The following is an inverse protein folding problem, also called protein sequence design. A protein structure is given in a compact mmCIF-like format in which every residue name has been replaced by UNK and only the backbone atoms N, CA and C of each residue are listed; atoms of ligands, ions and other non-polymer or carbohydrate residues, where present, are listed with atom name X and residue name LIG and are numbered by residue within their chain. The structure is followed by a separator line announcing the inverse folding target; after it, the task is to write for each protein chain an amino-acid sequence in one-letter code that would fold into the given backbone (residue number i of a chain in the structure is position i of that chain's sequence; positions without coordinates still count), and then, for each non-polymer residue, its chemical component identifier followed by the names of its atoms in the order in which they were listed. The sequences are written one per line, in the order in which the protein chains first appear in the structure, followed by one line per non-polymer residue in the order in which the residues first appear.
data_IF_898926975798
#
_entry.id   IF_898926975798
#
_cell.length_a   1.000
_cell.length_b   1.000
_cell.length_c   1.000
_cell.angle_alpha   90.00
_cell.angle_beta   90.00
_cell.angle_gamma   90.00
#
_symmetry.space_group_name_H-M   'P 1'
#
loop_
_entity.id
_entity.type
_entity.pdbx_description
1 polymer ?
#
# COMPACT_ATOMS: atom_id res chain seq x y z
N UNK A 1 19.90 -3.63 -11.14
CA UNK A 1 20.51 -3.04 -9.64
C UNK A 1 19.94 -4.45 -8.89
N UNK A 2 20.71 -5.51 -8.72
CA UNK A 2 20.80 -6.81 -7.74
C UNK A 2 19.69 -7.01 -6.89
N UNK A 3 18.38 -7.08 -7.09
CA UNK A 3 17.48 -7.14 -5.76
C UNK A 3 18.13 -8.70 -5.32
N UNK A 4 17.99 -8.80 -3.38
CA UNK A 4 18.35 -9.52 -2.41
C UNK A 4 17.62 -11.02 -3.25
N UNK A 5 18.35 -12.10 -3.71
CA UNK A 5 17.52 -12.83 -4.43
C UNK A 5 17.93 -14.14 -3.39
N UNK A 6 17.49 -14.95 -2.58
CA UNK A 6 17.88 -15.58 -1.69
C UNK A 6 16.94 -15.50 -0.55
N UNK A 7 16.44 -16.56 0.22
CA UNK A 7 15.98 -16.57 1.66
C UNK A 7 16.84 -15.67 2.50
N UNK A 8 16.98 -14.21 3.08
CA UNK A 8 17.53 -13.60 3.83
C UNK A 8 17.00 -13.82 5.12
N UNK A 9 18.21 -14.93 5.47
CA UNK A 9 18.06 -15.48 7.06
C UNK A 9 17.79 -14.24 8.21
N UNK A 10 17.89 -12.96 7.63
CA UNK A 10 17.87 -11.88 8.64
C UNK A 10 16.58 -10.73 8.54
N UNK A 11 15.95 -10.90 7.38
CA UNK A 11 14.95 -10.55 7.09
C UNK A 11 13.33 -11.23 7.40
N UNK A 12 13.54 -11.92 8.55
CA UNK A 12 12.60 -12.34 9.02
C UNK A 12 11.59 -10.84 9.58
N UNK A 13 10.41 -11.12 9.16
CA UNK A 13 9.75 -10.15 9.39
C UNK A 13 9.34 -9.89 10.85
N UNK A 14 10.50 -9.38 11.88
CA UNK A 14 10.64 -9.59 13.69
C UNK A 14 9.12 -8.93 14.18
N UNK A 15 8.82 -8.02 13.75
CA UNK A 15 7.36 -7.41 13.87
C UNK A 15 6.72 -6.95 12.73
N UNK A 16 5.41 -6.32 13.00
CA UNK A 16 4.71 -5.79 11.64
C UNK A 16 4.22 -4.89 13.25
N UNK A 17 4.58 -3.78 12.82
CA UNK A 17 4.07 -2.11 13.33
C UNK A 17 3.19 -1.88 13.71
N UNK A 18 2.14 -2.55 12.77
CA UNK A 18 0.63 -2.29 13.04
C UNK A 18 -0.12 -3.11 14.14
N UNK A 19 0.69 -4.94 14.18
CA UNK A 19 0.05 -5.52 14.84
C UNK A 19 0.95 -5.38 16.39
N UNK A 20 2.20 -4.59 16.53
CA UNK A 20 2.36 -4.13 17.79
C UNK A 20 1.56 -2.98 18.51
N UNK A 21 1.65 -1.99 17.86
CA UNK A 21 0.36 -0.90 17.93
C UNK A 21 -0.91 -0.49 18.34
N UNK A 22 -1.59 -1.62 17.12
CA UNK A 22 -2.89 -1.60 17.15
C UNK A 22 -3.42 -3.28 17.19
N UNK A 23 -2.66 -4.29 17.66
CA UNK A 23 -3.26 -5.53 17.40
C UNK A 23 -3.72 -5.57 16.09
N UNK A 24 -3.45 -5.00 14.89
CA UNK A 24 -3.73 -5.40 13.38
C UNK A 24 -3.06 -5.50 12.81
N UNK A 25 -2.88 -6.75 11.83
CA UNK A 25 -1.55 -6.89 11.02
C UNK A 25 -1.99 -5.95 9.97
N UNK A 26 -1.24 -6.25 8.94
CA UNK A 26 -1.79 -6.08 7.33
C UNK A 26 -1.73 -7.12 6.33
N UNK A 27 -2.46 -7.11 5.43
CA UNK A 27 -3.05 -8.26 4.90
C UNK A 27 -2.46 -7.90 3.50
N UNK A 28 -1.73 -8.59 2.91
CA UNK A 28 -1.35 -8.54 1.77
C UNK A 28 -0.86 -9.56 0.62
N UNK A 29 -2.81 -9.96 0.25
CA UNK A 29 -3.21 -10.54 -0.85
C UNK A 29 -3.18 -12.25 -0.39
N UNK A 30 -2.44 -12.84 0.14
CA UNK A 30 -1.55 -13.86 0.09
C UNK A 30 -1.89 -14.45 1.82
N UNK A 31 -1.85 -16.09 2.23
CA UNK A 31 -2.19 -15.97 3.72
C UNK A 31 -2.88 -17.07 3.48
N UNK A 32 -3.04 -17.74 4.69
CA UNK A 32 -3.90 -18.63 5.38
C UNK A 32 -5.16 -18.01 6.13
N UNK A 33 -6.30 -17.89 5.66
CA UNK A 33 -7.70 -17.40 6.38
C UNK A 33 -8.91 -18.78 6.05
N UNK A 34 -10.03 -18.19 6.91
CA UNK A 34 -10.96 -18.61 7.23
C UNK A 34 -11.52 -18.51 5.90
N UNK A 35 -12.34 -18.97 4.74
CA UNK A 35 -13.25 -18.78 3.55
C UNK A 35 -14.49 -17.62 4.22
N UNK A 36 -15.06 -18.62 5.44
CA UNK A 36 -16.44 -18.51 5.67
C UNK A 36 -16.53 -16.75 6.27
N UNK A 37 -15.64 -16.64 7.27
CA UNK A 37 -15.24 -15.41 7.83
C UNK A 37 -14.94 -14.33 7.43
N UNK A 38 -13.68 -14.80 6.41
CA UNK A 38 -13.58 -13.78 5.22
C UNK A 38 -14.82 -13.43 4.26
N UNK A 39 -15.23 -14.14 3.51
CA UNK A 39 -16.60 -13.68 3.12
C UNK A 39 -17.65 -13.43 3.83
N UNK A 40 -17.79 -13.57 5.12
CA UNK A 40 -19.03 -12.40 5.68
C UNK A 40 -18.36 -10.97 6.08
N UNK A 41 -17.14 -11.03 6.42
CA UNK A 41 -16.58 -9.78 6.97
C UNK A 41 -16.57 -8.86 5.58
N UNK A 42 -16.67 -9.52 3.89
CA UNK A 42 -16.56 -8.23 2.87
C UNK A 42 -18.09 -8.60 2.57
N UNK A 43 -18.96 -9.48 2.78
CA UNK A 43 -20.46 -9.08 2.26
C UNK A 43 -21.14 -7.90 1.94
N UNK A 44 -21.35 -7.49 0.96
CA UNK A 44 -21.69 -6.16 -0.03
C UNK A 44 -21.10 -5.00 0.77
N UNK A 45 -19.89 -4.61 1.09
CA UNK A 45 -18.92 -3.94 1.21
C UNK A 45 -18.55 -3.21 -0.08
N UNK A 46 -18.20 -3.79 -0.82
CA UNK A 46 -17.53 -3.31 -2.52
C UNK A 46 -18.88 -3.91 -3.18
N UNK A 47 -19.10 -2.67 -3.86
CA UNK A 47 -20.24 -2.70 -5.14
C UNK A 47 -19.11 -3.34 -6.32
N UNK A 48 -20.01 -4.12 -6.73
CA UNK A 48 -19.84 -5.14 -8.23
C UNK A 48 -18.90 -4.07 -8.97
N UNK A 49 -17.36 -4.66 -9.89
CA UNK A 49 -16.78 -3.73 -10.73
C UNK A 49 -15.80 -2.61 -10.18
N UNK A 50 -15.72 -2.59 -8.85
CA UNK A 50 -15.51 -1.34 -8.49
C UNK A 50 -13.92 -1.36 -7.48
N UNK A 51 -13.46 -2.35 -7.95
CA UNK A 51 -12.06 -2.73 -6.84
C UNK A 51 -11.20 -3.48 -7.45
N UNK A 52 -9.79 -3.27 -7.71
CA UNK A 52 -9.22 -4.05 -8.40
C UNK A 52 -8.10 -5.09 -7.41
N UNK A 53 -7.62 -3.74 -6.43
CA UNK A 53 -7.12 -4.25 -5.84
C UNK A 53 -7.19 -4.23 -4.03
N UNK A 54 -7.80 -5.95 -3.62
CA UNK A 54 -8.42 -5.68 -2.56
C UNK A 54 -7.74 -6.20 -1.69
N UNK A 55 -6.63 -6.76 -1.58
CA UNK A 55 -5.77 -7.04 -0.27
C UNK A 55 -5.76 -6.36 0.70
N UNK A 56 -5.39 -4.44 0.37
CA UNK A 56 -5.58 -3.89 2.00
C UNK A 56 -6.55 -3.27 2.49
N UNK A 57 -7.63 -3.60 1.39
CA UNK A 57 -9.35 -3.32 1.61
C UNK A 57 -9.79 -4.16 2.95
N UNK A 58 -9.82 -5.67 1.69
CA UNK A 58 -10.27 -6.81 2.58
C UNK A 58 -9.40 -6.75 4.35
N UNK A 59 -8.02 -6.82 3.98
CA UNK A 59 -7.28 -6.94 5.30
C UNK A 59 -7.71 -6.07 6.89
N UNK A 60 -8.32 -4.56 6.46
CA UNK A 60 -9.18 -3.80 7.01
C UNK A 60 -10.65 -4.68 7.72
N UNK A 61 -11.12 -4.81 7.04
CA UNK A 61 -12.43 -5.48 7.26
C UNK A 61 -12.20 -7.14 8.06
N UNK A 62 -11.74 -7.94 7.38
CA UNK A 62 -11.41 -9.48 7.60
C UNK A 62 -10.51 -9.28 8.71
N UNK A 63 -9.61 -8.49 8.86
CA UNK A 63 -8.32 -8.58 9.88
C UNK A 63 -7.46 -9.47 9.33
N UNK A 64 -6.12 -9.09 9.89
CA UNK A 64 -5.47 -10.01 9.86
C UNK A 64 -4.17 -9.79 11.24
N UNK A 65 -3.11 -10.90 10.83
CA UNK A 65 -2.15 -11.32 12.38
C UNK A 65 -1.05 -12.15 11.16
N UNK A 66 0.48 -11.19 11.93
CA UNK A 66 1.53 -11.91 11.39
C UNK A 66 1.67 -13.46 11.91
N UNK A 67 2.20 -14.00 10.97
CA UNK A 67 2.49 -15.57 11.47
C UNK A 67 4.31 -15.48 10.74
N UNK A 68 5.13 -15.41 11.62
CA UNK A 68 6.49 -15.25 11.69
C UNK A 68 7.39 -16.39 11.20
N UNK A 69 6.72 -17.37 11.31
CA UNK A 69 7.17 -18.74 11.03
C UNK A 69 6.71 -19.75 9.87
N UNK A 70 6.10 -18.88 8.80
CA UNK A 70 5.73 -19.43 7.64
C UNK A 70 6.53 -17.88 7.06
N UNK A 71 6.94 -18.93 5.86
CA UNK A 71 7.81 -17.68 4.49
C UNK A 71 6.96 -18.56 3.34
N UNK A 72 6.38 -17.53 2.79
CA UNK A 72 5.71 -17.44 0.92
C UNK A 72 6.72 -17.49 0.88
N UNK A 73 7.48 -18.08 -0.20
CA UNK A 73 8.31 -17.77 -1.38
C UNK A 73 7.32 -17.48 -2.67
N UNK A 74 7.90 -16.05 -3.44
CA UNK A 74 6.89 -15.67 -4.57
C UNK A 74 8.46 -15.52 -5.93
N UNK A 75 7.71 -15.78 -7.03
CA UNK A 75 8.84 -15.57 -8.31
C UNK A 75 8.57 -14.01 -8.21
N UNK A 76 10.21 -13.21 -8.18
CA UNK A 76 10.70 -12.18 -8.03
C UNK A 76 10.40 -11.62 -9.83
N UNK A 77 9.94 -10.17 -10.51
CA UNK A 77 10.05 -10.33 -11.52
C UNK A 77 11.35 -10.09 -12.23
N UNK A 78 11.43 -10.96 -13.28
CA UNK A 78 12.64 -11.06 -13.61
C UNK A 78 13.79 -9.98 -14.70
N UNK A 79 12.15 -9.10 -15.10
CA UNK A 79 12.56 -7.87 -15.97
C UNK A 79 11.73 -6.37 -15.68
N UNK A 80 13.01 -5.68 -15.80
CA UNK A 80 12.52 -4.26 -14.87
C UNK A 80 11.29 -3.38 -15.80
N UNK A 81 10.89 -4.19 -17.21
CA UNK A 81 9.58 -4.03 -17.64
C UNK A 81 8.22 -4.81 -16.93
N UNK A 82 8.30 -5.55 -16.08
CA UNK A 82 6.95 -6.52 -15.50
C UNK A 82 7.24 -5.73 -13.82
N UNK A 83 8.12 -5.54 -13.66
CA UNK A 83 8.49 -4.85 -12.20
C UNK A 83 7.66 -3.59 -12.33
N UNK A 84 7.90 -2.39 -13.24
CA UNK A 84 7.51 -1.16 -13.27
C UNK A 84 5.39 -1.35 -13.66
N UNK A 85 5.59 -2.34 -14.37
CA UNK A 85 3.93 -2.76 -15.14
C UNK A 85 3.49 -3.37 -13.51
N UNK A 86 3.83 -4.30 -12.65
CA UNK A 86 3.35 -4.61 -11.06
C UNK A 86 3.26 -3.50 -10.65
N UNK A 87 3.86 -2.09 -10.25
CA UNK A 87 4.14 -1.21 -9.87
C UNK A 87 2.60 -0.45 -10.31
N UNK A 88 3.13 -0.36 -11.25
CA UNK A 88 1.84 0.90 -12.33
C UNK A 88 0.49 0.18 -11.66
N UNK A 89 0.12 -1.29 -11.94
CA UNK A 89 -1.16 -1.79 -11.76
C UNK A 89 -1.20 -1.52 -9.87
N UNK A 90 -0.56 -1.38 -9.09
CA UNK A 90 -0.44 -1.45 -7.48
C UNK A 90 -1.10 -0.05 -7.90
N UNK A 91 -0.41 0.59 -7.80
CA UNK A 91 -0.54 2.19 -7.83
C UNK A 91 -2.51 2.36 -8.54
N UNK A 92 -2.65 2.24 -9.08
CA UNK A 92 -3.92 2.54 -9.77
C UNK A 92 -4.76 1.78 -8.67
N UNK A 93 -4.77 0.58 -8.29
CA UNK A 93 -5.94 0.08 -7.77
C UNK A 93 -5.67 0.97 -6.42
N UNK A 94 -4.59 1.45 -5.56
CA UNK A 94 -4.38 2.38 -4.44
C UNK A 94 -5.63 3.57 -4.62
N UNK A 95 -5.37 4.06 -6.05
CA UNK A 95 -6.10 5.32 -6.38
C UNK A 95 -7.55 5.01 -6.32
N UNK A 96 -8.42 3.57 -7.01
CA UNK A 96 -9.33 3.04 -6.92
C UNK A 96 -9.92 3.44 -4.95
N UNK A 97 -9.20 3.53 -4.27
CA UNK A 97 -9.69 3.46 -2.81
C UNK A 97 -10.09 4.92 -2.44
N UNK A 98 -9.32 5.89 -3.35
CA UNK A 98 -10.11 7.33 -2.53
C UNK A 98 -11.61 7.60 -2.28
N UNK A 99 -12.68 7.03 -2.97
CA UNK A 99 -14.06 7.10 -2.88
C UNK A 99 -14.11 6.76 -1.15
N UNK A 100 -13.36 5.80 -0.85
CA UNK A 100 -13.72 4.67 0.79
C UNK A 100 -12.53 6.04 1.64
N UNK A 101 -11.43 6.45 1.02
CA UNK A 101 -10.68 7.30 2.28
C UNK A 101 -11.72 9.07 2.40
N UNK A 102 -12.08 8.99 1.17
CA UNK A 102 -13.33 10.58 1.46
C UNK A 102 -14.07 9.89 2.12
N UNK A 103 -14.65 8.71 2.33
CA UNK A 103 -15.74 8.14 3.03
C UNK A 103 -17.20 8.35 2.54
N UNK A 104 -16.84 8.74 0.90
CA UNK A 104 -18.07 8.69 0.10
C UNK A 104 -19.04 7.39 0.02
N UNK A 105 -18.10 6.44 0.09
CA UNK A 105 -18.31 5.13 -0.11
C UNK A 105 -19.02 3.82 1.10
N UNK A 106 -18.52 4.75 2.06
CA UNK A 106 -19.16 4.11 3.50
C UNK A 106 -20.62 3.78 3.34
N UNK A 107 -21.79 4.73 2.92
CA UNK A 107 -23.10 5.13 3.15
C UNK A 107 -23.70 3.56 2.09
N UNK A 108 -22.87 3.43 1.09
CA UNK A 108 -22.84 2.47 -0.22
C UNK A 108 -23.44 1.16 0.02
N UNK A 109 -22.17 1.04 1.04
CA UNK A 109 -22.43 -0.56 1.69
C UNK A 109 -23.13 -0.83 2.62
N UNK A 110 -24.75 -0.19 2.38
CA UNK A 110 -25.67 -0.57 3.08
C UNK A 110 -25.73 -0.46 4.80
N UNK A 111 -24.70 0.39 5.36
CA UNK A 111 -23.87 1.13 6.87
C UNK A 111 -23.61 -0.19 7.27
N UNK A 112 -23.00 -1.16 6.73
CA UNK A 112 -22.09 -2.43 7.26
C UNK A 112 -20.77 -1.71 7.29
N UNK A 113 -20.42 -1.07 8.14
CA UNK A 113 -18.72 -0.87 8.69
C UNK A 113 -18.52 0.11 8.18
N UNK A 114 -18.48 1.66 8.72
CA UNK A 114 -17.90 2.39 8.38
C UNK A 114 -16.45 2.34 8.27
N UNK A 115 -15.21 2.50 7.29
CA UNK A 115 -14.03 1.85 7.06
C UNK A 115 -12.94 2.89 8.48
N UNK A 116 -12.43 1.67 9.42
CA UNK A 116 -12.08 2.58 10.55
C UNK A 116 -10.85 3.40 10.43
N UNK A 117 -10.55 4.72 11.13
CA UNK A 117 -9.65 5.60 11.13
C UNK A 117 -7.90 5.23 10.75
N UNK A 118 -7.64 3.80 11.34
CA UNK A 118 -6.43 3.08 11.05
C UNK A 118 -6.85 2.42 9.56
N UNK A 119 -7.74 1.76 9.09
CA UNK A 119 -7.74 1.31 7.71
C UNK A 119 -7.45 2.60 6.96
N UNK A 120 -8.52 4.00 7.19
CA UNK A 120 -8.07 4.93 6.70
C UNK A 120 -6.75 5.38 6.24
N UNK A 121 -6.01 5.45 7.59
CA UNK A 121 -4.57 5.86 7.43
C UNK A 121 -3.54 5.02 6.39
N UNK A 122 -3.70 3.78 6.71
CA UNK A 122 -3.08 2.79 5.66
C UNK A 122 -3.05 3.03 4.10
N UNK A 123 -4.57 3.08 3.68
CA UNK A 123 -4.93 3.22 2.66
C UNK A 123 -4.20 4.89 2.13
N UNK A 124 -4.31 5.94 2.83
CA UNK A 124 -3.31 7.40 2.67
C UNK A 124 -2.21 7.22 2.26
N UNK A 125 -1.58 6.47 3.08
CA UNK A 125 0.13 6.41 3.27
C UNK A 125 0.41 5.52 1.81
N UNK A 126 -0.48 4.42 1.30
CA UNK A 126 -0.48 3.77 0.14
C UNK A 126 -0.23 4.62 -1.14
N UNK A 127 -1.29 5.80 -1.15
CA UNK A 127 -1.42 6.97 -2.14
C UNK A 127 -0.62 7.90 -1.56
N UNK A 128 -0.04 8.41 -0.78
CA UNK A 128 1.04 9.27 -0.44
C UNK A 128 2.91 8.40 -1.32
N UNK A 129 2.60 7.20 -0.76
CA UNK A 129 3.57 5.90 -1.30
C UNK A 129 3.97 6.44 -3.02
N UNK A 130 2.70 6.61 -3.38
CA UNK A 130 2.58 6.11 -4.95
C UNK A 130 2.64 7.71 -5.67
N UNK A 131 2.62 8.71 -4.66
CA UNK A 131 2.93 10.07 -5.38
C UNK A 131 3.85 10.78 -5.19
N UNK A 132 4.73 10.21 -3.89
CA UNK A 132 6.19 10.76 -3.95
C UNK A 132 7.19 10.70 -4.91
N UNK A 133 7.26 9.78 -5.49
CA UNK A 133 8.17 9.55 -6.39
C UNK A 133 7.94 10.74 -7.52
N UNK A 134 6.77 10.93 -8.44
CA UNK A 134 6.49 11.64 -9.42
C UNK A 134 6.74 13.26 -8.61
N UNK A 135 5.75 13.33 -7.37
CA UNK A 135 5.77 14.92 -6.96
C UNK A 135 7.45 15.34 -6.81
N UNK A 136 8.39 14.35 -6.03
CA UNK A 136 9.71 14.79 -5.80
C UNK A 136 10.46 14.86 -7.58
N UNK A 137 10.43 14.44 -8.43
CA UNK A 137 10.43 14.61 -9.56
C UNK A 137 10.32 15.94 -10.28
N UNK A 138 8.65 16.16 -10.10
CA UNK A 138 8.38 17.98 -10.45
C UNK A 138 8.56 18.57 -9.49
N UNK A 139 9.46 18.64 -8.28
CA UNK A 139 10.19 19.60 -7.77
C UNK A 139 10.95 19.85 -8.13
N UNK A 140 12.37 18.48 -8.43
CA UNK A 140 13.40 19.02 -8.63
C UNK A 140 13.47 20.00 -10.01
N UNK A 141 12.26 19.57 -11.55
CA UNK A 141 12.74 20.31 -12.17
C UNK A 141 11.36 21.68 -12.03
N UNK A 142 10.86 22.07 -11.44
CA UNK A 142 10.74 23.61 -10.41
C UNK A 142 11.55 24.02 -10.26
N UNK A 143 12.48 23.36 -8.98
CA UNK A 143 13.81 23.87 -8.74
C UNK A 143 15.12 24.35 -9.52
N UNK A 144 15.19 23.46 -10.72
CA UNK A 144 15.94 24.09 -11.92
C UNK A 144 15.76 25.23 -12.47
N UNK A 145 14.50 26.01 -12.11
CA UNK A 145 14.30 26.91 -12.82
C UNK A 145 14.51 28.09 -11.88
N UNK A 146 15.26 27.72 -10.65
CA UNK A 146 15.37 28.83 -10.02
C UNK A 146 16.60 29.55 -10.03
N UNK A 147 17.57 30.76 -9.32
CA UNK A 147 19.19 30.91 -9.55
C UNK A 147 20.04 29.95 -9.43
N UNK A 148 21.31 29.79 -9.45
CA UNK A 148 21.97 28.76 -9.39
C UNK A 148 22.49 28.10 -7.61
N UNK A 149 22.44 29.39 -7.19
CA UNK A 149 22.61 29.48 -5.36
C UNK A 149 21.02 28.38 -5.05
N UNK A 150 20.22 29.03 -5.15
CA UNK A 150 18.65 28.35 -4.75
C UNK A 150 18.56 27.32 -5.45
N UNK A 151 18.72 26.86 -6.72
CA UNK A 151 18.52 25.48 -7.39
C UNK A 151 19.13 24.39 -6.53
N UNK A 152 20.22 24.47 -6.19
CA UNK A 152 21.37 23.86 -4.99
C UNK A 152 20.45 23.60 -4.12
N UNK A 153 21.03 24.71 -3.25
CA UNK A 153 19.94 24.20 -2.06
C UNK A 153 18.39 23.26 -2.01
N UNK A 154 17.61 23.74 -3.21
CA UNK A 154 16.59 22.58 -3.19
C UNK A 154 16.57 21.53 -3.48
N UNK A 155 17.38 21.11 -4.78
CA UNK A 155 18.15 19.93 -5.03
C UNK A 155 18.22 19.30 -3.80
N UNK A 156 19.59 20.18 -2.75
CA UNK A 156 19.53 19.16 -1.71
C UNK A 156 18.41 18.68 -0.73
N UNK A 157 17.70 19.39 -0.51
CA UNK A 157 16.24 19.61 0.27
C UNK A 157 15.60 18.24 -0.43
N UNK A 158 15.63 18.19 -2.08
CA UNK A 158 14.21 17.14 -2.68
C UNK A 158 15.21 16.11 -2.08
N UNK A 159 16.32 15.73 -2.20
CA UNK A 159 17.21 14.35 -2.19
C UNK A 159 17.23 13.72 -0.92
N UNK A 160 17.63 15.24 0.48
CA UNK A 160 17.55 14.71 1.21
C UNK A 160 15.93 13.76 2.12
N UNK A 161 14.99 14.55 1.57
CA UNK A 161 13.81 13.84 1.95
C UNK A 161 13.42 12.77 0.92
N UNK A 162 13.48 11.95 -0.10
CA UNK A 162 13.30 10.93 -0.53
C UNK A 162 14.31 9.81 0.22
#
# INVERSE_FOLDING_TARGET
FSSASGIDPYSAAVSDVYQDLFSEGSYAGKGIYDIDAFDAALAGRVPEDTLLSHDLFEGIFARAGLVSDVEVVEEFPSRYDVAAARQHRWARGDWQLLPWILGRRDDVAGGRGTLPLIGRWKMLDNLRRTSSPPASALALLAGWLLPRHAALIWTAFVVSTI
#
